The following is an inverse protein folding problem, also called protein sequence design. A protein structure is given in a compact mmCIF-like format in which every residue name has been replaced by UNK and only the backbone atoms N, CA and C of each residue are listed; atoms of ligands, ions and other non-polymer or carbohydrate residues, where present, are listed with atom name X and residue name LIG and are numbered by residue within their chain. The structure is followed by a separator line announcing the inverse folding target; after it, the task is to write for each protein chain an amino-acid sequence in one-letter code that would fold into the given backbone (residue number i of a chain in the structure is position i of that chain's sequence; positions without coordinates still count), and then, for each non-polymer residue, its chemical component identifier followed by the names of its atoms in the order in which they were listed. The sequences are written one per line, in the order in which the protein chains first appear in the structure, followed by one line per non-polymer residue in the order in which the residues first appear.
data_IF_273428701732
#
_entry.id   IF_273428701732
#
_cell.length_a   1.000
_cell.length_b   1.000
_cell.length_c   1.000
_cell.angle_alpha   90.00
_cell.angle_beta   90.00
_cell.angle_gamma   90.00
#
_symmetry.space_group_name_H-M   'P 1'
#
loop_
_entity.id
_entity.type
_entity.pdbx_description
1 polymer ?
#
# COMPACT_ATOMS: atom_id res chain seq x y z
N UNK A 1 6.31 -10.44 8.28
CA UNK A 1 6.93 -10.11 7.03
C UNK A 1 5.94 -10.65 5.65
N UNK A 2 6.33 -9.03 5.07
CA UNK A 2 5.53 -9.21 3.82
C UNK A 2 6.16 -9.55 2.82
N UNK A 3 5.81 -10.55 1.88
CA UNK A 3 6.14 -11.35 0.61
C UNK A 3 5.52 -10.48 -0.22
N UNK A 4 6.30 -10.46 -1.57
CA UNK A 4 5.71 -9.57 -2.84
C UNK A 4 4.34 -10.58 -3.46
N UNK A 5 4.89 -11.84 -3.88
CA UNK A 5 4.13 -12.61 -3.95
C UNK A 5 2.25 -12.94 -2.89
N UNK A 6 2.32 -12.31 -1.99
CA UNK A 6 1.17 -11.80 -1.23
C UNK A 6 0.23 -10.83 -1.55
N UNK A 7 1.23 -9.69 -1.98
CA UNK A 7 0.40 -8.68 -2.96
C UNK A 7 -0.09 -9.47 -4.06
N UNK A 8 -1.14 -8.79 -4.83
CA UNK A 8 -1.86 -8.95 -6.12
C UNK A 8 -0.84 -8.22 -7.65
N UNK A 9 -1.31 -9.07 -8.34
CA UNK A 9 -1.02 -8.71 -9.36
C UNK A 9 -0.99 -7.09 -10.13
N UNK A 10 -0.04 -6.81 -10.79
CA UNK A 10 -0.52 -5.44 -11.47
C UNK A 10 -1.88 -5.21 -12.09
N UNK A 11 -1.96 -6.49 -13.22
CA UNK A 11 -3.31 -6.53 -13.42
C UNK A 11 -4.56 -6.44 -12.46
N UNK A 12 -4.26 -6.97 -11.56
CA UNK A 12 -5.61 -6.66 -10.66
C UNK A 12 -5.65 -5.23 -10.17
N UNK A 13 -4.93 -4.47 -9.93
CA UNK A 13 -5.01 -3.14 -9.34
C UNK A 13 -5.11 -2.07 -11.29
N UNK A 14 -5.01 -2.83 -11.66
CA UNK A 14 -5.73 -1.86 -13.24
C UNK A 14 -7.27 -2.24 -13.21
N UNK A 15 -7.77 -3.07 -12.78
CA UNK A 15 -9.25 -3.38 -12.66
C UNK A 15 -9.89 -2.82 -11.24
N UNK A 16 -9.41 -3.21 -10.11
CA UNK A 16 -9.61 -3.17 -8.40
C UNK A 16 -9.56 -1.52 -8.27
N UNK A 17 -9.88 -0.91 -7.34
CA UNK A 17 -9.48 0.54 -6.85
C UNK A 17 -8.30 -0.13 -5.90
N UNK A 18 -8.43 -0.65 -5.26
CA UNK A 18 -7.44 -1.36 -4.05
C UNK A 18 -7.51 -2.55 -3.41
N UNK A 19 -6.46 -3.07 -2.88
CA UNK A 19 -6.51 -4.27 -2.01
C UNK A 19 -5.98 -3.94 -0.55
N UNK A 20 -6.79 -4.35 0.22
CA UNK A 20 -6.06 -4.45 2.12
C UNK A 20 -5.42 -5.84 2.17
N UNK A 21 -4.57 -5.64 3.28
CA UNK A 21 -4.33 -6.76 3.95
C UNK A 21 -3.61 -6.58 5.28
N UNK A 22 -2.88 -7.22 5.54
CA UNK A 22 -2.04 -7.21 7.21
C UNK A 22 -1.12 -8.12 7.68
N UNK A 23 -0.44 -8.00 8.30
CA UNK A 23 0.98 -8.73 8.91
C UNK A 23 1.05 -8.00 10.67
N UNK A 24 1.20 -9.64 11.11
CA UNK A 24 1.08 -8.89 12.60
C UNK A 24 0.02 -7.86 12.67
N UNK A 25 0.71 -6.74 13.69
CA UNK A 25 -0.25 -5.89 14.12
C UNK A 25 -0.31 -4.63 13.52
N UNK A 26 0.25 -4.89 11.87
CA UNK A 26 -0.09 -3.64 10.79
C UNK A 26 -0.63 -4.15 9.98
N UNK A 27 -1.58 -3.20 9.70
CA UNK A 27 -2.52 -3.14 8.31
C UNK A 27 -2.40 -2.32 7.40
N UNK A 28 -2.26 -2.56 6.19
CA UNK A 28 -2.10 -2.09 4.91
C UNK A 28 -3.20 -2.18 3.89
N UNK A 29 -2.81 -1.10 2.99
CA UNK A 29 -3.71 -0.69 1.77
C UNK A 29 -3.61 -0.53 0.76
N UNK A 30 -3.41 -0.86 -0.62
CA UNK A 30 -2.37 -0.70 -1.79
C UNK A 30 -3.32 -0.32 -3.16
N UNK A 31 -3.09 0.72 -3.34
CA UNK A 31 -4.42 1.37 -4.27
C UNK A 31 -3.60 1.84 -5.02
N UNK A 32 -3.96 1.83 -6.74
CA UNK A 32 -3.70 2.70 -7.90
C UNK A 32 -4.36 4.32 -7.54
N UNK A 33 -2.93 5.34 -7.70
CA UNK A 33 -3.08 6.27 -7.44
C UNK A 33 -2.62 7.28 -8.64
N UNK A 34 -3.19 8.60 -8.45
CA UNK A 34 -2.95 9.59 -9.49
C UNK A 34 -2.57 10.75 -8.87
N UNK A 35 -1.93 10.97 -8.62
CA UNK A 35 -1.21 12.53 -7.98
C UNK A 35 -1.85 13.53 -9.26
N UNK A 36 -2.30 14.76 -8.06
CA UNK A 36 -2.97 15.69 -8.52
C UNK A 36 -2.06 16.21 -9.80
N UNK A 37 -2.62 16.62 -11.22
CA UNK A 37 -1.69 17.22 -11.96
C UNK A 37 -0.54 16.11 -12.68
N UNK A 38 -0.77 14.88 -12.51
CA UNK A 38 -0.04 13.86 -13.33
C UNK A 38 -0.75 13.13 -14.23
N UNK A 39 -0.41 12.89 -15.33
CA UNK A 39 -0.52 11.85 -16.09
C UNK A 39 -0.70 10.73 -16.29
N UNK A 40 0.25 10.05 -15.41
CA UNK A 40 0.91 8.07 -15.15
C UNK A 40 0.57 8.16 -13.70
N UNK A 41 -0.05 7.18 -13.37
CA UNK A 41 -0.64 6.27 -12.48
C UNK A 41 1.17 5.90 -11.10
N UNK A 42 0.49 6.25 -10.11
CA UNK A 42 1.83 4.85 -9.33
C UNK A 42 0.60 4.32 -8.15
N UNK A 43 1.37 3.74 -7.63
CA UNK A 43 0.92 3.06 -6.42
C UNK A 43 1.23 3.30 -4.96
N UNK A 44 0.05 3.62 -4.56
CA UNK A 44 0.33 4.37 -2.74
C UNK A 44 0.11 2.95 -1.85
N UNK A 45 0.99 2.69 -1.19
CA UNK A 45 0.72 2.32 0.16
C UNK A 45 0.44 3.07 1.19
N UNK A 46 -0.41 2.47 1.82
CA UNK A 46 -0.76 3.60 3.35
C UNK A 46 -0.67 2.12 4.59
N UNK A 47 0.12 2.55 5.09
CA UNK A 47 -0.10 1.55 6.58
C UNK A 47 -0.72 2.52 8.14
N UNK A 48 -1.07 1.12 8.81
CA UNK A 48 -1.30 1.51 10.05
C UNK A 48 -1.55 0.74 10.99
N UNK A 49 -1.18 1.02 12.72
CA UNK A 49 -1.78 0.06 13.27
C UNK A 49 -3.06 -0.79 13.58
N UNK A 50 -3.10 -1.83 13.85
CA UNK A 50 -4.02 -2.75 13.61
C UNK A 50 -5.07 -2.89 15.44
N UNK A 51 -5.90 -2.87 16.24
CA UNK A 51 -6.42 -3.91 15.28
C UNK A 51 -7.53 -2.99 14.14
N UNK A 52 -7.81 -1.62 14.54
CA UNK A 52 -9.11 -0.82 13.62
C UNK A 52 -8.85 -1.19 12.28
N UNK A 53 -10.15 -0.25 11.86
CA UNK A 53 -10.15 -0.60 10.34
C UNK A 53 -9.45 0.90 9.53
N UNK A 54 -8.86 1.16 8.44
CA UNK A 54 -8.40 2.35 7.99
C UNK A 54 -9.21 3.63 8.55
N UNK A 55 -10.47 3.51 8.67
CA UNK A 55 -11.28 4.67 8.47
C UNK A 55 -11.44 4.89 10.07
N UNK A 56 -11.21 3.80 10.69
CA UNK A 56 -11.25 4.20 12.45
C UNK A 56 -9.69 4.23 13.34
N UNK A 57 -9.01 4.49 12.38
CA UNK A 57 -7.85 4.90 12.50
C UNK A 57 -7.31 6.07 12.73
N UNK A 58 -7.18 7.35 12.90
CA UNK A 58 -6.40 8.98 12.85
C UNK A 58 -5.54 8.89 12.08
N UNK A 59 -5.77 9.73 10.80
CA UNK A 59 -4.73 9.76 9.77
C UNK A 59 -3.07 9.92 10.61
N UNK A 60 -2.96 10.51 11.47
CA UNK A 60 -1.87 11.08 12.25
C UNK A 60 -0.64 9.48 12.46
N UNK A 61 -1.79 8.11 12.97
CA UNK A 61 -0.92 6.72 12.85
C UNK A 61 -0.61 6.16 11.71
N UNK A 62 -1.44 7.00 10.23
CA UNK A 62 -1.09 6.68 9.24
C UNK A 62 -0.09 7.18 8.12
N UNK A 63 0.77 6.04 7.84
CA UNK A 63 2.08 6.68 6.99
C UNK A 63 1.91 6.46 5.43
N UNK A 64 1.83 6.69 4.49
CA UNK A 64 2.10 6.28 2.83
C UNK A 64 3.27 6.80 2.23
N UNK A 65 3.52 5.64 1.28
CA UNK A 65 4.37 6.00 0.49
C UNK A 65 3.98 5.60 -0.79
N UNK A 66 5.00 6.08 -2.07
CA UNK A 66 4.29 5.66 -3.36
C UNK A 66 5.28 5.28 -3.79
N UNK A 67 5.38 4.71 -5.24
CA UNK A 67 6.03 3.50 -6.18
C UNK A 67 5.63 3.78 -7.60
N UNK A 68 6.19 3.77 -8.29
CA UNK A 68 6.08 3.64 -9.66
C UNK A 68 4.86 2.47 -9.99
N UNK A 69 4.19 2.61 -10.81
CA UNK A 69 3.29 1.78 -11.23
C UNK A 69 3.71 0.64 -11.88
N UNK A 70 4.38 -0.26 -11.49
CA UNK A 70 4.88 -1.01 -12.16
C UNK A 70 5.11 -2.46 -11.27
N UNK A 71 6.31 -3.56 -11.45
CA UNK A 71 6.61 -4.85 -11.12
C UNK A 71 7.53 -4.50 -9.73
N UNK A 72 8.64 -3.83 -10.31
CA UNK A 72 9.45 -2.97 -9.20
C UNK A 72 8.86 -2.33 -8.49
N UNK A 73 7.96 -1.41 -8.52
CA UNK A 73 7.18 -0.49 -7.97
C UNK A 73 6.43 -1.03 -6.57
N UNK A 74 6.52 -2.40 -7.21
CA UNK A 74 5.44 -3.05 -5.47
C UNK A 74 6.76 -3.84 -4.68
N UNK A 75 7.48 -4.23 -4.94
CA UNK A 75 8.74 -4.81 -4.71
C UNK A 75 9.19 -3.76 -3.44
N UNK A 76 9.49 -2.38 -4.12
CA UNK A 76 10.15 -1.30 -3.25
C UNK A 76 8.95 -1.10 -2.43
N UNK A 77 7.15 -1.15 -2.52
CA UNK A 77 6.93 -1.05 -1.37
C UNK A 77 6.66 -2.24 -0.48
N UNK A 78 6.98 -3.06 -0.76
CA UNK A 78 7.15 -4.68 -0.06
C UNK A 78 7.91 -4.06 0.99
N UNK A 79 9.32 -3.87 0.30
CA UNK A 79 10.65 -3.42 1.42
C UNK A 79 10.16 -2.06 1.78
N UNK A 80 9.60 -1.01 1.49
CA UNK A 80 8.83 0.03 2.39
C UNK A 80 8.53 -0.17 3.64
N UNK A 81 7.54 -1.50 3.60
CA UNK A 81 6.53 -2.21 4.07
C UNK A 81 7.05 -2.54 5.29
N UNK A 82 7.92 -3.76 4.96
CA UNK A 82 9.17 -4.64 5.90
C UNK A 82 10.30 -3.79 6.59
N UNK A 83 10.14 -2.60 5.81
CA UNK A 83 11.18 -1.58 7.19
C UNK A 83 10.20 -0.89 8.08
N UNK A 84 9.39 -0.38 7.95
CA UNK A 84 8.68 0.57 8.13
C UNK A 84 8.20 -0.42 9.60
N UNK A 85 8.20 0.81 10.84
CA UNK A 85 7.57 0.12 12.32
C UNK A 85 6.67 1.25 12.38
N UNK A 86 5.26 0.53 13.19
CA UNK A 86 4.20 1.19 13.43
C UNK A 86 4.02 0.78 15.07
#
# INVERSE_FOLDING_TARGET
MIERKRLLSIGYYKKAPSFTGSDKNKCYKIEKFVEEGAEEPVFKATMWPGPYSSENTPEEQKISNTAPFTEEGLQQLVDWMNATEL
#
